data_IF_460086669461
#
_entry.id   IF_460086669461
#
_cell.length_a   1.000
_cell.length_b   1.000
_cell.length_c   1.000
_cell.angle_alpha   90.00
_cell.angle_beta   90.00
_cell.angle_gamma   90.00
#
_symmetry.space_group_name_H-M   'P 1'
#
loop_
_entity.id
_entity.type
_entity.pdbx_description
1 polymer ?
#
# COMPACT_ATOMS: atom_id res chain seq x y z
N UNK A 1 1.93 -35.36 23.29
CA UNK A 1 0.60 -35.09 22.63
C UNK A 1 0.69 -33.47 23.37
N UNK A 2 1.11 -32.43 22.58
CA UNK A 2 0.81 -30.82 23.27
C UNK A 2 -0.94 -30.74 22.63
N UNK A 3 -1.27 -29.47 23.34
CA UNK A 3 -2.36 -29.54 22.65
C UNK A 3 -1.94 -27.52 22.61
N UNK A 4 -2.02 -27.44 20.71
CA UNK A 4 -1.52 -26.48 20.62
C UNK A 4 -2.83 -25.27 20.28
N UNK A 5 -3.39 -25.35 20.96
CA UNK A 5 -4.80 -24.18 20.70
C UNK A 5 -4.64 -22.64 21.84
N UNK A 6 -3.33 -22.36 21.36
CA UNK A 6 -3.81 -21.15 21.88
C UNK A 6 -4.26 -19.79 21.80
N UNK A 7 -5.45 -19.93 22.44
CA UNK A 7 -6.47 -18.49 22.53
C UNK A 7 -5.79 -16.78 23.28
N UNK A 8 -5.27 -16.35 22.06
CA UNK A 8 -4.95 -14.80 22.84
C UNK A 8 -5.91 -14.09 23.33
N UNK A 9 -5.96 -13.19 24.22
CA UNK A 9 -6.57 -11.78 24.20
C UNK A 9 -6.13 -10.90 22.87
N UNK A 10 -7.38 -10.46 22.32
CA UNK A 10 -7.05 -9.20 21.12
C UNK A 10 -7.66 -8.10 22.06
N UNK A 11 -6.94 -6.95 21.77
CA UNK A 11 -7.80 -5.87 22.07
C UNK A 11 -8.23 -5.39 21.07
N UNK A 12 -9.59 -4.40 21.18
CA UNK A 12 -10.82 -4.12 20.34
C UNK A 12 -10.71 -2.60 20.79
N UNK A 13 -10.68 -1.25 19.88
CA UNK A 13 -11.18 -0.35 20.61
C UNK A 13 -12.06 0.23 19.68
N UNK A 14 -12.68 0.74 19.86
CA UNK A 14 -14.04 1.53 18.93
C UNK A 14 -14.00 2.79 19.11
N UNK A 15 -14.82 3.69 18.64
CA UNK A 15 -14.96 4.76 18.62
C UNK A 15 -15.34 5.43 20.02
N UNK A 16 -16.25 4.69 20.93
CA UNK A 16 -17.10 4.78 22.12
C UNK A 16 -16.80 3.74 23.06
N UNK A 17 -16.21 2.71 22.97
CA UNK A 17 -15.57 1.68 23.97
C UNK A 17 -14.29 0.69 23.67
N UNK A 18 -13.94 0.23 24.43
CA UNK A 18 -12.77 -0.65 24.64
C UNK A 18 -13.08 -1.74 25.12
N UNK A 19 -12.38 -2.99 24.63
CA UNK A 19 -12.89 -4.37 25.09
C UNK A 19 -11.99 -5.29 24.52
N UNK A 20 -11.94 -6.20 24.97
CA UNK A 20 -11.23 -7.35 24.85
C UNK A 20 -11.84 -8.56 24.14
N UNK A 21 -11.65 -9.29 23.37
CA UNK A 21 -12.02 -10.68 22.57
C UNK A 21 -11.15 -11.54 22.69
N UNK A 22 -11.29 -13.31 22.77
CA UNK A 22 -10.52 -14.18 22.64
C UNK A 22 -10.62 -14.88 21.70
N UNK A 23 -9.35 -14.92 20.82
CA UNK A 23 -9.27 -15.34 19.82
C UNK A 23 -8.19 -16.42 19.28
N UNK A 24 -8.45 -17.70 18.86
CA UNK A 24 -7.20 -18.63 18.29
C UNK A 24 -7.19 -17.90 17.25
N UNK A 25 -5.53 -17.64 16.81
CA UNK A 25 -4.73 -17.06 15.70
C UNK A 25 -4.36 -18.33 14.85
N UNK A 26 -4.33 -19.54 15.79
CA UNK A 26 -3.53 -20.65 14.71
C UNK A 26 -5.10 -21.70 14.83
N UNK A 27 -6.37 -21.25 13.52
CA UNK A 27 -6.96 -22.56 13.23
C UNK A 27 -8.38 -21.46 13.42
N UNK A 28 -8.61 -19.91 14.06
CA UNK A 28 -9.55 -19.69 13.79
C UNK A 28 -9.77 -18.70 12.19
N UNK A 29 -10.66 -18.62 12.02
CA UNK A 29 -11.24 -17.56 10.50
C UNK A 29 -11.32 -15.99 10.59
N UNK A 30 -11.10 -15.24 9.62
CA UNK A 30 -11.50 -14.21 9.66
C UNK A 30 -13.31 -14.01 10.02
N UNK A 31 -13.55 -14.93 9.56
CA UNK A 31 -15.23 -14.62 9.70
C UNK A 31 -15.72 -15.05 11.36
N UNK A 32 -14.99 -16.12 12.25
CA UNK A 32 -15.44 -16.02 13.14
C UNK A 32 -15.40 -15.11 14.51
N UNK A 33 -13.57 -14.43 14.18
CA UNK A 33 -13.22 -13.04 14.75
C UNK A 33 -14.20 -11.71 14.31
N UNK A 34 -14.58 -11.75 13.18
CA UNK A 34 -16.31 -10.81 12.76
C UNK A 34 -17.11 -11.32 13.56
N UNK A 35 -17.90 -12.56 14.03
CA UNK A 35 -19.13 -12.78 14.31
C UNK A 35 -18.43 -12.61 15.76
N UNK A 36 -17.46 -13.06 16.49
CA UNK A 36 -16.77 -12.47 17.87
C UNK A 36 -17.68 -10.92 18.01
N UNK A 37 -16.73 -10.21 16.85
CA UNK A 37 -16.66 -8.78 16.87
C UNK A 37 -18.25 -8.17 17.17
N UNK A 38 -19.22 -8.95 15.87
CA UNK A 38 -20.74 -8.53 15.82
C UNK A 38 -21.18 -8.86 17.43
N UNK A 39 -21.03 -10.11 17.75
CA UNK A 39 -21.44 -10.35 19.14
C UNK A 39 -21.29 -9.67 20.62
N UNK A 40 -19.86 -9.13 20.36
CA UNK A 40 -19.03 -8.61 21.98
C UNK A 40 -19.96 -7.18 21.63
N UNK A 41 -19.85 -6.58 20.33
CA UNK A 41 -20.34 -4.74 19.89
C UNK A 41 -22.13 -4.78 19.67
N UNK A 42 -22.64 -5.57 19.89
CA UNK A 42 -24.16 -5.85 19.21
C UNK A 42 -24.64 -4.04 19.39
N UNK A 43 -24.55 -3.52 20.88
CA UNK A 43 -25.28 -2.48 20.83
C UNK A 43 -24.61 -1.21 20.17
N UNK A 44 -23.23 -1.01 20.23
CA UNK A 44 -22.34 -0.24 19.71
C UNK A 44 -22.27 -0.19 18.10
N UNK A 45 -22.73 -1.49 17.11
CA UNK A 45 -22.71 -1.46 16.10
C UNK A 45 -24.15 -1.13 15.55
N UNK A 46 -25.29 -1.31 16.48
CA UNK A 46 -26.28 -0.92 15.89
C UNK A 46 -27.28 -2.24 15.39
N UNK A 47 -26.61 -3.52 15.82
CA UNK A 47 -26.99 -4.56 15.34
C UNK A 47 -26.58 -5.09 14.24
N UNK A 48 -26.02 -4.26 13.71
CA UNK A 48 -24.97 -4.39 12.13
C UNK A 48 -24.03 -5.39 12.65
N UNK A 49 -23.48 -6.36 11.36
CA UNK A 49 -22.67 -7.33 11.38
C UNK A 49 -21.49 -6.55 11.01
N UNK A 50 -20.13 -6.87 11.72
CA UNK A 50 -18.59 -6.16 11.31
C UNK A 50 -18.75 -7.11 10.09
N UNK A 51 -18.40 -6.29 9.52
CA UNK A 51 -18.00 -6.77 7.67
C UNK A 51 -16.52 -6.34 7.14
N UNK A 52 -16.29 -6.22 5.88
CA UNK A 52 -15.04 -5.57 5.27
C UNK A 52 -15.01 -4.03 5.68
N UNK A 53 -13.44 -3.28 5.25
CA UNK A 53 -13.32 -2.28 6.02
C UNK A 53 -13.84 -1.82 7.32
N UNK A 54 -14.32 -2.46 8.27
CA UNK A 54 -14.16 -2.10 9.63
C UNK A 54 -13.13 -2.25 10.27
N UNK A 55 -12.47 -3.70 10.26
CA UNK A 55 -11.44 -3.70 11.52
C UNK A 55 -10.48 -3.61 10.62
N UNK A 56 -9.59 -2.70 11.60
CA UNK A 56 -7.92 -2.12 11.31
C UNK A 56 -7.23 -2.36 12.37
N UNK A 57 -5.74 -2.68 12.51
CA UNK A 57 -4.90 -3.31 12.92
C UNK A 57 -3.49 -2.69 13.13
N UNK A 58 -2.86 -1.89 13.64
CA UNK A 58 -1.19 -1.82 13.97
C UNK A 58 0.06 -2.01 14.05
N UNK A 59 0.52 -2.12 13.08
CA UNK A 59 2.23 -3.10 13.06
C UNK A 59 2.73 -2.55 12.33
N UNK A 60 4.14 -2.25 12.93
CA UNK A 60 5.31 -1.46 11.97
C UNK A 60 4.73 -0.03 11.85
N UNK A 61 4.13 0.50 12.75
CA UNK A 61 4.32 2.12 12.84
C UNK A 61 3.01 2.23 11.89
N UNK A 62 2.16 1.42 10.78
CA UNK A 62 1.27 1.40 9.71
C UNK A 62 0.27 0.75 10.49
N UNK A 63 -0.77 1.61 10.31
CA UNK A 63 -2.10 0.95 10.03
C UNK A 63 -2.25 -0.16 8.69
N UNK A 64 -3.01 -1.33 8.98
CA UNK A 64 -3.50 -1.81 7.95
C UNK A 64 -4.64 -2.27 8.24
N UNK A 65 -5.88 -2.50 6.99
CA UNK A 65 -6.97 -3.16 6.90
C UNK A 65 -6.95 -4.53 7.09
N UNK A 66 -7.95 -5.21 7.73
CA UNK A 66 -7.97 -7.13 7.74
C UNK A 66 -9.65 -6.65 7.06
N UNK A 67 -9.90 -6.97 5.77
CA UNK A 67 -10.80 -6.96 4.45
C UNK A 67 -11.13 -8.24 4.48
N UNK A 68 -10.22 -9.08 4.18
CA UNK A 68 -10.70 -10.55 3.86
C UNK A 68 -9.54 -11.49 4.47
N UNK A 69 -9.78 -12.83 3.77
CA UNK A 69 -8.92 -14.18 4.31
C UNK A 69 -7.27 -13.77 4.28
N UNK A 70 -6.93 -13.54 3.45
CA UNK A 70 -5.46 -13.29 2.99
C UNK A 70 -4.86 -12.06 3.73
N UNK A 71 -5.46 -11.05 4.17
CA UNK A 71 -5.45 -9.90 5.29
C UNK A 71 -4.79 -10.57 6.50
N UNK A 72 -6.42 -11.68 7.06
CA UNK A 72 -6.10 -12.14 7.74
C UNK A 72 -5.65 -13.32 8.22
N UNK A 73 -4.49 -14.08 7.17
CA UNK A 73 -3.35 -14.84 7.28
C UNK A 73 -2.00 -14.26 7.34
N UNK A 74 -2.18 -12.48 6.87
CA UNK A 74 -1.32 -12.06 7.34
C UNK A 74 -1.04 -11.60 8.86
N UNK A 75 -2.14 -10.86 8.95
CA UNK A 75 -2.83 -10.82 10.87
C UNK A 75 -1.77 -11.79 11.52
N UNK A 76 -2.66 -13.24 11.10
CA UNK A 76 -2.03 -14.04 12.09
C UNK A 76 -0.48 -14.55 12.46
N UNK A 77 0.16 -14.11 10.92
CA UNK A 77 1.39 -14.32 10.25
C UNK A 77 2.10 -12.82 11.56
N UNK A 78 1.92 -12.35 12.33
CA UNK A 78 2.39 -10.95 12.40
C UNK A 78 2.36 -11.01 13.95
N UNK A 79 1.05 -11.39 14.30
CA UNK A 79 1.25 -11.66 15.79
C UNK A 79 1.28 -13.46 16.23
N UNK A 80 1.81 -14.04 15.41
CA UNK A 80 1.91 -15.40 15.74
C UNK A 80 4.17 -15.39 16.35
N UNK A 81 3.95 -15.63 17.12
CA UNK A 81 5.59 -15.54 17.46
C UNK A 81 6.36 -16.96 17.17
N UNK A 82 6.99 -16.90 15.79
CA UNK A 82 7.80 -18.12 15.65
C UNK A 82 9.03 -18.03 16.53
N UNK A 83 9.44 -19.35 17.05
CA UNK A 83 10.43 -19.47 18.05
C UNK A 83 12.07 -19.01 17.88
N UNK A 84 12.20 -18.52 16.45
CA UNK A 84 13.24 -18.12 15.94
C UNK A 84 14.30 -17.08 16.08
N UNK A 85 13.42 -16.03 16.89
CA UNK A 85 13.87 -14.63 17.54
C UNK A 85 13.85 -14.00 18.75
N UNK A 86 15.35 -14.65 19.42
CA UNK A 86 15.63 -14.39 20.66
C UNK A 86 16.13 -13.15 20.28
N UNK A 87 15.48 -11.91 20.35
CA UNK A 87 14.84 -10.50 21.23
C UNK A 87 13.70 -10.00 21.55
N UNK A 88 14.21 -10.09 22.84
CA UNK A 88 12.98 -8.70 23.38
C UNK A 88 11.94 -9.05 23.65
N UNK A 89 11.08 -10.03 24.53
CA UNK A 89 10.03 -10.07 24.44
C UNK A 89 8.61 -9.11 24.93
N UNK A 90 8.20 -7.99 23.77
CA UNK A 90 7.45 -7.53 24.17
C UNK A 90 6.18 -7.93 23.58
N UNK A 91 5.18 -8.65 24.38
CA UNK A 91 3.84 -9.36 24.01
C UNK A 91 3.35 -7.62 23.41
N UNK A 92 3.68 -7.53 22.38
CA UNK A 92 2.73 -6.46 21.59
C UNK A 92 0.95 -7.07 21.66
N UNK A 93 0.34 -6.91 22.52
CA UNK A 93 -0.88 -7.10 22.61
C UNK A 93 -1.33 -6.67 21.61
N UNK A 94 -2.53 -7.48 20.86
CA UNK A 94 -2.91 -7.35 19.46
C UNK A 94 -4.19 -6.64 19.66
N UNK A 95 -3.88 -5.62 19.27
CA UNK A 95 -4.67 -4.40 19.44
C UNK A 95 -6.04 -4.28 17.91
N UNK A 96 -6.86 -4.26 17.68
CA UNK A 96 -7.66 -4.23 16.77
C UNK A 96 -8.15 -2.60 16.94
N UNK A 97 -8.57 -1.91 15.70
CA UNK A 97 -9.61 -0.83 15.92
C UNK A 97 -10.96 -1.07 14.85
N UNK A 98 -11.64 -0.85 15.45
CA UNK A 98 -13.22 -1.32 14.93
C UNK A 98 -14.23 -0.34 14.66
N UNK A 99 -14.74 0.21 13.46
CA UNK A 99 -15.67 1.21 13.25
C UNK A 99 -16.63 1.15 12.06
N UNK A 100 -17.49 1.18 11.79
CA UNK A 100 -18.23 1.14 10.56
C UNK A 100 -17.99 2.40 9.77
N UNK A 101 -17.41 2.16 8.81
CA UNK A 101 -16.93 3.17 7.74
C UNK A 101 -18.14 4.35 7.31
N UNK A 102 -19.56 3.56 7.33
CA UNK A 102 -20.50 4.03 6.78
C UNK A 102 -21.02 5.52 7.83
N UNK A 103 -20.81 4.93 9.14
CA UNK A 103 -21.11 5.73 10.52
C UNK A 103 -20.39 6.98 10.78
N UNK A 104 -20.94 7.80 11.01
CA UNK A 104 -20.07 9.08 11.63
C UNK A 104 -19.64 8.43 13.13
N UNK A 105 -18.71 9.24 13.03
CA UNK A 105 -17.67 9.39 14.60
C UNK A 105 -18.53 9.90 15.69
N UNK A 106 -18.72 9.61 16.86
CA UNK A 106 -19.56 10.65 18.13
C UNK A 106 -18.72 11.96 17.86
N UNK A 107 -19.64 12.66 17.25
CA UNK A 107 -19.56 14.80 17.80
C UNK A 107 -19.91 14.82 18.90
N UNK A 108 -18.79 15.89 19.51
CA UNK A 108 -19.33 16.75 20.91
C UNK A 108 -21.11 16.87 21.21
N UNK A 109 -21.66 16.43 22.25
CA UNK A 109 -21.17 16.16 23.44
C UNK A 109 -20.83 14.64 23.42
N UNK A 110 -21.09 13.57 22.78
CA UNK A 110 -20.73 12.09 22.68
C UNK A 110 -19.83 11.43 23.32
N UNK A 111 -19.25 10.78 24.03
CA UNK A 111 -17.90 10.21 24.48
C UNK A 111 -17.47 9.64 23.26
N UNK A 112 -16.16 10.10 23.21
CA UNK A 112 -15.27 9.65 22.41
C UNK A 112 -14.43 8.88 23.03
N UNK A 113 -13.79 7.39 22.80
CA UNK A 113 -12.52 6.78 23.32
C UNK A 113 -11.48 7.18 22.97
N UNK A 114 -10.12 7.95 23.66
CA UNK A 114 -9.45 8.06 23.39
C UNK A 114 -8.06 7.01 22.48
N UNK A 115 -8.66 5.88 23.18
CA UNK A 115 -7.84 4.45 23.01
C UNK A 115 -7.72 4.27 21.07
N UNK A 116 -9.13 4.42 20.91
CA UNK A 116 -9.03 4.49 19.27
C UNK A 116 -8.92 5.70 18.44
N UNK A 117 -8.70 6.61 18.82
CA UNK A 117 -7.96 8.01 18.06
C UNK A 117 -6.79 7.62 18.06
N UNK A 118 -5.97 7.05 19.37
CA UNK A 118 -4.10 7.25 19.33
C UNK A 118 -3.60 6.96 18.38
N UNK A 119 -4.27 6.44 16.89
CA UNK A 119 -3.70 6.31 15.26
C UNK A 119 -3.93 7.61 14.76
N UNK A 120 -4.91 8.60 15.44
CA UNK A 120 -4.71 10.27 14.50
C UNK A 120 -3.83 10.85 15.59
N UNK A 121 -2.86 10.56 15.28
CA UNK A 121 -2.15 11.77 15.80
C UNK A 121 -2.07 13.12 15.70
N UNK A 122 -2.94 14.19 16.22
CA UNK A 122 -2.96 15.67 16.43
C UNK A 122 -3.40 16.14 15.22
N UNK A 123 -4.78 16.06 14.75
CA UNK A 123 -4.83 17.52 14.66
C UNK A 123 -4.75 18.31 15.22
N UNK A 124 -3.98 19.32 15.54
CA UNK A 124 -3.65 20.24 16.81
C UNK A 124 -4.85 20.87 17.19
N UNK A 125 -5.42 20.70 18.14
CA UNK A 125 -6.98 22.13 18.41
C UNK A 125 -6.50 23.15 18.82
N UNK A 126 -6.45 23.83 17.45
CA UNK A 126 -6.47 25.40 17.54
C UNK A 126 -6.80 25.48 18.94
N UNK A 127 -6.76 26.52 19.81
CA UNK A 127 -7.34 27.30 20.72
C UNK A 127 -8.15 27.99 20.40
N UNK A 128 -9.36 27.64 21.01
CA UNK A 128 -10.35 29.18 20.53
C UNK A 128 -10.07 30.46 20.88
N UNK A 129 -10.12 31.37 19.90
CA UNK A 129 -10.14 32.66 20.07
C UNK A 129 -11.18 33.39 21.66
N UNK A 130 -10.46 33.74 22.67
CA UNK A 130 -11.25 34.36 23.33
C UNK A 130 -12.08 36.05 22.79
N UNK A 131 -13.00 35.95 22.85
CA UNK A 131 -13.45 37.32 22.63
C UNK A 131 -13.02 38.85 23.24
N UNK A 132 -12.48 39.73 22.64
CA UNK A 132 -12.83 40.79 23.24
C UNK A 132 -12.73 42.16 21.80
N UNK A 133 -14.01 42.71 22.19
CA UNK A 133 -14.67 44.44 21.78
C UNK A 133 -13.69 44.74 20.57
N UNK A 134 -14.21 45.74 20.16
CA UNK A 134 -14.37 46.92 19.58
C UNK A 134 -13.53 47.47 18.35
N UNK A 135 -13.49 48.23 17.33
CA UNK A 135 -14.19 49.43 16.73
C UNK A 135 -14.52 49.46 15.31
N UNK A 136 -15.55 49.82 14.68
CA UNK A 136 -16.11 50.56 13.93
C UNK A 136 -14.44 50.84 12.87
N UNK A 137 -14.55 51.15 11.88
CA UNK A 137 -13.86 52.41 10.76
C UNK A 137 -14.97 51.86 8.97
N UNK A 138 -15.38 52.99 8.92
CA UNK A 138 -16.41 52.84 7.51
C UNK A 138 -15.43 53.12 5.86
N UNK A 139 -16.58 52.90 5.14
CA UNK A 139 -16.12 53.18 3.54
C UNK A 139 -15.19 52.78 2.81
N UNK A 140 -15.99 51.82 1.46
CA UNK A 140 -16.14 52.45 0.58
C UNK A 140 -14.64 52.45 -0.47
N UNK A 141 -14.41 52.21 -1.46
CA UNK A 141 -15.73 52.05 -2.58
C UNK A 141 -14.77 50.94 -3.81
N UNK A 142 -15.42 50.06 -4.89
CA UNK A 142 -15.13 49.84 -6.22
C UNK A 142 -14.60 48.22 -6.14
N UNK A 143 -15.19 47.33 -6.79
CA UNK A 143 -15.03 46.57 -8.00
C UNK A 143 -14.00 45.26 -7.83
N UNK A 144 -15.33 44.26 -7.40
CA UNK A 144 -14.33 42.48 -6.69
C UNK A 144 -14.80 41.47 -8.02
N UNK A 145 -13.73 41.15 -8.32
CA UNK A 145 -14.04 39.50 -9.20
C UNK A 145 -13.77 38.72 -8.27
N UNK A 146 -15.39 37.75 -7.78
CA UNK A 146 -14.82 36.87 -7.49
C UNK A 146 -13.73 35.57 -7.23
N UNK A 147 -13.17 35.44 -6.23
CA UNK A 147 -12.25 34.39 -5.62
C UNK A 147 -13.00 34.05 -4.64
N UNK A 148 -13.76 32.89 -4.76
CA UNK A 148 -14.16 31.95 -3.86
C UNK A 148 -13.03 30.73 -3.10
N UNK A 149 -12.06 31.28 -2.44
CA UNK A 149 -11.43 31.15 -1.41
C UNK A 149 -12.41 29.56 -0.58
N UNK A 150 -12.40 28.48 -1.01
CA UNK A 150 -12.51 27.22 -0.48
C UNK A 150 -11.48 26.76 -0.29
N UNK A 151 -11.21 25.87 0.88
CA UNK A 151 -10.03 24.83 1.44
C UNK A 151 -10.30 23.74 0.82
N UNK A 152 -10.93 23.40 -0.42
CA UNK A 152 -10.48 22.38 -1.15
C UNK A 152 -9.39 22.93 -2.71
N UNK A 153 -9.35 24.22 -2.29
CA UNK A 153 -7.73 24.35 -3.29
C UNK A 153 -6.27 23.84 -2.75
N UNK A 154 -6.51 24.13 -1.13
CA UNK A 154 -5.64 23.58 -0.54
C UNK A 154 -5.25 21.76 -0.57
N UNK A 155 -6.05 21.67 -0.11
CA UNK A 155 -6.38 19.43 -0.11
C UNK A 155 -5.57 19.18 -1.56
N UNK A 156 -6.07 20.09 -2.67
CA UNK A 156 -5.74 19.91 -3.86
C UNK A 156 -4.64 20.26 -4.46
N UNK A 157 -3.90 21.10 -4.23
CA UNK A 157 -2.61 21.39 -4.24
C UNK A 157 -1.46 20.69 -3.24
N UNK A 158 -2.30 20.26 -1.79
CA UNK A 158 -1.29 19.07 -1.68
C UNK A 158 -1.52 17.39 -2.08
N UNK A 159 -2.42 17.24 -2.74
CA UNK A 159 -2.74 16.41 -3.38
C UNK A 159 -1.33 16.00 -4.48
N UNK A 160 -1.71 17.52 -5.59
CA UNK A 160 -1.30 17.75 -6.82
C UNK A 160 0.25 17.80 -6.32
N UNK A 161 0.95 18.44 -5.32
CA UNK A 161 1.81 18.61 -4.83
C UNK A 161 2.70 17.36 -4.40
N UNK A 162 1.98 16.12 -3.86
CA UNK A 162 1.92 15.49 -3.31
C UNK A 162 2.23 13.74 -4.63
N UNK A 163 1.41 14.60 -5.26
CA UNK A 163 1.71 13.66 -6.97
C UNK A 163 3.30 14.16 -7.61
N UNK A 164 2.96 15.57 -7.47
CA UNK A 164 4.08 16.25 -8.73
C UNK A 164 5.64 15.98 -7.68
N UNK A 165 6.10 16.10 -6.75
CA UNK A 165 7.37 15.67 -5.59
C UNK A 165 7.52 14.24 -5.70
N UNK A 166 6.45 12.94 -6.14
CA UNK A 166 7.03 11.80 -6.40
C UNK A 166 6.79 11.45 -7.78
N UNK A 167 8.19 11.46 -8.44
CA UNK A 167 7.78 11.12 -9.80
C UNK A 167 7.08 9.64 -10.43
N UNK A 168 7.08 8.79 -11.14
CA UNK A 168 6.79 7.04 -11.07
C UNK A 168 7.88 6.80 -11.10
N UNK A 169 8.29 6.11 -10.21
CA UNK A 169 9.20 4.95 -10.29
C UNK A 169 8.48 3.54 -11.08
N UNK A 170 9.19 3.67 -12.85
CA UNK A 170 9.54 2.19 -13.33
C UNK A 170 10.60 1.47 -13.56
N UNK A 171 10.52 0.20 -13.68
CA UNK A 171 11.63 -0.74 -13.98
C UNK A 171 11.09 -1.56 -15.17
N UNK A 172 12.34 -1.95 -15.42
CA UNK A 172 12.21 -3.03 -16.82
C UNK A 172 12.52 -4.52 -16.03
N UNK A 173 12.20 -5.40 -16.92
CA UNK A 173 12.15 -6.85 -16.35
C UNK A 173 11.25 -7.75 -17.46
N UNK A 174 10.68 -9.17 -17.06
CA UNK A 174 9.94 -9.82 -18.13
C UNK A 174 9.07 -10.19 -16.85
N UNK A 175 7.86 -10.75 -17.66
CA UNK A 175 6.87 -11.26 -17.04
C UNK A 175 6.28 -12.34 -18.17
N UNK A 176 6.44 -13.74 -17.67
CA UNK A 176 5.98 -14.94 -18.55
C UNK A 176 7.00 -14.85 -19.44
N UNK A 177 6.54 -15.05 -20.88
CA UNK A 177 7.66 -15.24 -21.72
C UNK A 177 7.74 -13.79 -22.67
N UNK A 178 6.92 -12.69 -22.10
CA UNK A 178 7.52 -11.56 -22.21
C UNK A 178 9.01 -10.57 -21.57
N UNK A 179 9.54 -10.36 -22.42
CA UNK A 179 10.99 -9.96 -21.93
C UNK A 179 11.03 -8.32 -22.33
N UNK A 180 11.53 -7.34 -21.55
CA UNK A 180 11.74 -5.62 -21.72
C UNK A 180 10.31 -5.00 -21.11
N UNK A 181 9.81 -5.37 -20.57
CA UNK A 181 8.28 -4.90 -20.26
C UNK A 181 8.81 -4.04 -18.93
N UNK A 182 8.34 -2.85 -19.17
CA UNK A 182 8.41 -1.43 -18.21
C UNK A 182 7.41 -1.60 -17.45
N UNK A 183 7.35 -1.93 -16.14
CA UNK A 183 6.68 -2.19 -15.10
C UNK A 183 6.60 -0.63 -14.38
N UNK A 184 5.51 -0.43 -13.60
CA UNK A 184 5.20 0.85 -12.45
C UNK A 184 5.55 -0.14 -11.15
N UNK A 185 6.57 0.72 -10.22
CA UNK A 185 6.44 -0.07 -9.18
C UNK A 185 5.69 0.83 -8.21
N UNK A 186 4.47 0.37 -7.68
CA UNK A 186 3.68 1.15 -6.63
C UNK A 186 3.02 0.27 -6.07
N UNK A 187 3.86 0.76 -4.21
CA UNK A 187 3.23 0.02 -2.89
C UNK A 187 1.98 0.58 -2.46
N UNK A 188 0.87 1.32 -3.53
CA UNK A 188 -0.48 1.43 -3.15
C UNK A 188 -1.26 0.57 -3.53
N UNK A 189 -0.61 -0.48 -4.91
CA UNK A 189 -1.70 -1.29 -5.63
C UNK A 189 -1.34 -2.50 -4.57
N UNK A 190 -2.63 -3.88 -4.56
CA UNK A 190 -2.34 -5.21 -3.87
C UNK A 190 -1.30 -5.96 -4.41
N UNK A 191 -2.04 -6.14 -5.67
CA UNK A 191 -0.78 -7.22 -6.31
C UNK A 191 -0.43 -6.83 -7.11
N UNK A 192 0.27 -7.70 -8.32
CA UNK A 192 0.66 -7.47 -9.30
C UNK A 192 -0.55 -7.31 -10.62
N UNK A 193 -0.92 -6.24 -11.50
CA UNK A 193 -1.74 -6.04 -11.97
C UNK A 193 -1.22 -5.77 -14.10
N UNK A 194 -1.57 -6.81 -14.70
CA UNK A 194 -1.13 -6.18 -16.01
C UNK A 194 -2.80 -6.08 -16.77
N UNK A 195 -2.42 -4.35 -17.74
CA UNK A 195 -3.70 -4.19 -18.65
C UNK A 195 -4.28 -5.09 -19.17
N UNK A 196 -5.36 -4.71 -20.10
CA UNK A 196 -6.18 -5.93 -20.87
C UNK A 196 -5.65 -5.79 -22.09
N UNK A 197 -5.39 -4.75 -22.32
CA UNK A 197 -4.90 -4.36 -23.75
C UNK A 197 -2.92 -5.18 -24.09
N UNK A 198 -2.28 -4.97 -22.63
CA UNK A 198 -0.90 -5.92 -22.68
C UNK A 198 -1.04 -7.60 -22.91
N UNK A 199 -1.82 -7.95 -22.31
CA UNK A 199 -2.30 -9.18 -21.68
C UNK A 199 -2.91 -9.75 -23.12
N UNK A 200 -4.13 -9.16 -24.01
CA UNK A 200 -4.77 -9.73 -25.21
C UNK A 200 -3.10 -9.61 -26.32
N UNK A 201 -2.40 -8.44 -26.27
CA UNK A 201 -1.41 -8.56 -27.04
C UNK A 201 -0.15 -9.68 -26.98
N UNK A 202 -0.04 -9.49 -25.96
CA UNK A 202 1.18 -10.68 -26.00
C UNK A 202 0.43 -12.16 -25.38
N UNK A 203 -0.86 -12.59 -25.47
CA UNK A 203 -1.45 -14.14 -25.35
C UNK A 203 -1.91 -14.72 -23.95
N UNK A 204 -1.92 -13.65 -22.81
CA UNK A 204 -2.44 -14.20 -21.62
C UNK A 204 -3.24 -14.10 -21.42
N UNK A 205 -4.12 -13.62 -22.26
CA UNK A 205 -6.10 -13.94 -22.36
C UNK A 205 -6.64 -14.06 -23.95
N UNK A 206 -7.59 -14.75 -24.11
CA UNK A 206 -7.81 -14.88 -25.50
C UNK A 206 -8.63 -13.49 -26.18
N UNK A 207 -8.38 -13.71 -27.37
CA UNK A 207 -8.69 -12.46 -28.26
C UNK A 207 -10.30 -12.02 -28.12
N UNK A 208 -11.32 -13.08 -27.78
CA UNK A 208 -12.48 -13.09 -27.69
C UNK A 208 -13.15 -12.82 -26.32
N UNK A 209 -11.76 -12.55 -25.59
CA UNK A 209 -12.17 -12.45 -23.99
C UNK A 209 -12.78 -10.70 -23.95
N UNK A 210 -13.80 -10.79 -23.87
CA UNK A 210 -14.68 -9.34 -23.95
C UNK A 210 -14.60 -8.43 -22.26
N UNK A 211 -14.67 -7.67 -22.58
CA UNK A 211 -14.91 -6.83 -20.83
C UNK A 211 -16.01 -7.50 -20.16
N UNK A 212 -15.69 -7.51 -18.91
CA UNK A 212 -16.71 -8.15 -17.73
C UNK A 212 -17.18 -9.28 -17.95
N UNK A 213 -16.24 -10.30 -19.07
CA UNK A 213 -16.33 -11.61 -18.67
C UNK A 213 -15.00 -11.93 -18.39
N UNK A 214 -14.90 -13.07 -17.57
CA UNK A 214 -14.00 -13.71 -17.12
C UNK A 214 -13.72 -12.98 -15.16
N UNK A 215 -14.52 -12.53 -14.61
CA UNK A 215 -15.27 -11.87 -13.16
C UNK A 215 -16.36 -11.31 -12.84
N UNK A 216 -17.09 -11.90 -11.56
CA UNK A 216 -18.07 -10.50 -11.01
C UNK A 216 -16.79 -9.80 -10.08
N UNK A 217 -16.34 -8.85 -10.45
CA UNK A 217 -16.25 -7.64 -9.96
C UNK A 217 -14.73 -6.56 -9.70
N UNK A 218 -14.71 -6.85 -11.34
CA UNK A 218 -13.53 -6.16 -11.79
C UNK A 218 -12.39 -6.50 -11.68
N UNK A 219 -11.55 -7.83 -10.94
CA UNK A 219 -10.57 -8.42 -10.93
C UNK A 219 -10.35 -9.15 -11.63
N UNK A 220 -9.74 -9.72 -12.18
CA UNK A 220 -9.74 -11.56 -12.94
C UNK A 220 -7.88 -11.97 -12.74
N UNK A 221 -7.95 -13.13 -12.21
CA UNK A 221 -6.71 -13.28 -11.65
C UNK A 221 -6.79 -14.33 -12.75
N UNK A 222 -5.22 -13.88 -12.74
CA UNK A 222 -4.64 -14.82 -14.36
C UNK A 222 -3.60 -15.86 -13.85
N UNK A 223 -3.65 -16.17 -13.10
CA UNK A 223 -1.95 -17.31 -12.25
C UNK A 223 -1.06 -16.31 -11.85
N UNK A 224 -0.60 -16.96 -11.79
CA UNK A 224 1.04 -17.26 -10.96
C UNK A 224 1.98 -17.02 -12.47
N UNK A 225 2.51 -15.70 -12.21
CA UNK A 225 3.79 -15.61 -13.71
C UNK A 225 4.85 -15.38 -13.29
N UNK A 226 5.75 -15.75 -13.47
CA UNK A 226 7.39 -16.02 -13.11
C UNK A 226 7.70 -13.98 -13.53
N UNK A 227 7.88 -13.58 -12.50
CA UNK A 227 8.50 -12.17 -12.85
C UNK A 227 10.33 -12.15 -12.69
N UNK A 228 10.93 -11.45 -12.86
CA UNK A 228 11.95 -11.11 -13.26
C UNK A 228 12.63 -9.36 -13.34
N UNK A 229 13.56 -8.88 -12.89
CA UNK A 229 13.64 -7.50 -12.71
C UNK A 229 15.45 -7.39 -13.75
N UNK A 230 15.32 -6.22 -14.32
CA UNK A 230 16.99 -6.14 -14.68
C UNK A 230 17.35 -5.64 -13.66
N UNK A 231 18.56 -5.81 -12.90
CA UNK A 231 19.64 -5.53 -12.28
C UNK A 231 20.28 -4.60 -12.71
N UNK A 232 20.91 -3.67 -12.02
CA UNK A 232 21.63 -2.20 -12.85
C UNK A 232 23.26 -2.87 -12.41
N UNK A 233 23.66 -2.87 -13.77
CA UNK A 233 25.37 -3.45 -13.36
C UNK A 233 26.02 -2.32 -12.16
N UNK A 234 26.61 -3.35 -11.76
CA UNK A 234 27.97 -2.36 -11.08
C UNK A 234 28.86 -1.82 -11.75
N UNK A 235 28.49 -0.52 -11.67
CA UNK A 235 29.95 0.35 -12.57
C UNK A 235 31.34 -0.32 -11.97
N UNK A 236 32.12 -1.32 -12.31
CA UNK A 236 33.59 -1.49 -12.21
C UNK A 236 34.35 -0.36 -11.58
N UNK A 237 34.44 -1.20 -10.72
CA UNK A 237 35.28 -0.10 -9.48
C UNK A 237 36.85 0.08 -10.60
N UNK A 238 36.56 1.45 -10.69
CA UNK A 238 38.41 2.06 -11.45
C UNK A 238 39.09 1.94 -10.35
N UNK A 239 39.97 0.10 -10.37
CA UNK A 239 41.66 -0.14 -10.15
C UNK A 239 42.12 0.83 -10.75
N UNK A 240 43.43 1.88 -10.21
CA UNK A 240 44.27 2.08 -10.38
C UNK A 240 45.02 1.56 -11.23
N UNK A 241 45.22 1.95 -12.25
CA UNK A 241 46.60 1.82 -13.18
C UNK A 241 47.35 0.43 -12.98
N UNK A 242 47.04 -0.34 -14.53
CA UNK A 242 48.64 -0.61 -15.66
C UNK A 242 47.93 -1.47 -16.56
N UNK A 243 49.09 -1.06 -17.32
CA UNK A 243 48.82 -1.20 -18.92
C UNK A 243 48.89 -2.86 -19.15
N UNK A 244 48.22 -3.48 -20.24
CA UNK A 244 48.52 -4.12 -21.37
C UNK A 244 47.72 -5.31 -22.18
N UNK A 245 47.74 -5.26 -23.23
CA UNK A 245 46.47 -5.69 -24.51
C UNK A 245 46.61 -7.04 -24.72
N UNK A 246 45.84 -7.87 -24.72
CA UNK A 246 45.75 -9.47 -25.11
C UNK A 246 44.44 -9.88 -25.11
N UNK A 247 43.80 -9.74 -26.40
CA UNK A 247 42.99 -10.92 -26.69
C UNK A 247 41.30 -10.59 -26.93
N UNK A 248 40.57 -10.98 -27.93
CA UNK A 248 39.07 -10.64 -27.77
C UNK A 248 38.24 -12.17 -27.65
N UNK A 249 38.09 -12.47 -26.73
CA UNK A 249 37.81 -13.64 -25.88
C UNK A 249 36.42 -12.83 -26.10
N UNK A 250 35.29 -13.53 -26.69
CA UNK A 250 33.79 -13.25 -27.11
C UNK A 250 33.01 -14.10 -25.81
N UNK A 251 33.10 -12.95 -24.36
CA UNK A 251 32.38 -13.73 -23.43
C UNK A 251 31.05 -12.47 -23.34
N UNK A 252 30.00 -13.12 -23.38
CA UNK A 252 29.03 -12.33 -23.26
C UNK A 252 28.81 -11.84 -21.32
N UNK A 253 28.66 -11.03 -21.51
CA UNK A 253 28.88 -10.88 -19.68
C UNK A 253 27.52 -11.31 -19.06
N UNK A 254 28.10 -12.23 -18.03
CA UNK A 254 26.95 -12.86 -17.93
C UNK A 254 26.08 -11.98 -16.65
N UNK A 255 25.02 -11.40 -17.34
CA UNK A 255 24.46 -10.67 -16.43
C UNK A 255 23.89 -11.61 -15.13
N UNK A 256 23.98 -10.92 -13.81
CA UNK A 256 23.92 -11.44 -12.86
C UNK A 256 22.34 -11.78 -12.75
N UNK A 257 22.24 -12.95 -12.87
CA UNK A 257 21.28 -14.22 -13.05
C UNK A 257 19.99 -13.30 -12.08
N UNK A 258 19.11 -12.49 -12.24
CA UNK A 258 18.29 -11.69 -11.67
C UNK A 258 16.93 -13.17 -10.89
N UNK A 259 16.66 -12.78 -9.62
CA UNK A 259 16.07 -13.68 -9.56
C UNK A 259 14.44 -13.74 -9.91
N UNK A 260 14.26 -14.71 -10.88
CA UNK A 260 12.88 -15.15 -10.61
C UNK A 260 11.81 -15.55 -9.76
N UNK A 261 10.92 -14.46 -9.44
CA UNK A 261 9.83 -15.09 -9.09
C UNK A 261 8.15 -15.26 -8.97
N UNK A 262 7.46 -16.12 -9.02
CA UNK A 262 6.05 -16.42 -9.57
C UNK A 262 5.72 -15.74 -8.73
N UNK A 263 4.69 -14.53 -8.95
CA UNK A 263 3.31 -13.80 -8.10
C UNK A 263 2.06 -14.28 -8.92
N UNK A 264 0.96 -13.99 -8.59
CA UNK A 264 -0.09 -13.95 -8.83
C UNK A 264 -0.34 -12.26 -9.28
N UNK A 265 -0.99 -12.87 -10.47
CA UNK A 265 -1.26 -11.62 -11.12
C UNK A 265 -2.64 -11.31 -12.12
N UNK A 266 -3.25 -10.27 -11.60
CA UNK A 266 -4.47 -9.55 -12.23
C UNK A 266 -4.72 -8.72 -13.17
N UNK A 267 -5.81 -9.59 -13.75
CA UNK A 267 -6.01 -8.40 -15.05
C UNK A 267 -6.45 -6.86 -14.72
N UNK A 268 -6.47 -6.05 -15.11
CA UNK A 268 -6.58 -4.58 -15.25
C UNK A 268 -7.34 -3.85 -16.60
N UNK A 269 -8.23 -3.63 -16.13
CA UNK A 269 -9.19 -2.58 -17.50
C UNK A 269 -8.28 -1.15 -17.25
N UNK A 270 -7.95 -0.86 -16.40
CA UNK A 270 -6.41 0.36 -16.41
C UNK A 270 -5.73 0.25 -18.12
N UNK A 271 -5.70 1.76 -18.64
CA UNK A 271 -4.91 2.07 -19.62
C UNK A 271 -3.40 2.55 -19.54
N UNK A 272 -3.51 3.01 -18.27
CA UNK A 272 -2.10 3.24 -18.32
C UNK A 272 -0.53 2.79 -17.93
N UNK A 273 -0.36 1.83 -17.66
CA UNK A 273 0.89 0.82 -17.95
C UNK A 273 0.40 -0.60 -17.68
N UNK A 274 1.33 -0.91 -18.69
CA UNK A 274 1.29 -2.51 -19.06
C UNK A 274 1.38 -3.48 -17.72
N UNK A 275 1.73 -3.28 -17.02
CA UNK A 275 2.31 -3.75 -15.64
C UNK A 275 2.52 -2.73 -14.45
N UNK A 276 1.65 -3.31 -13.48
CA UNK A 276 1.65 -2.86 -12.44
C UNK A 276 2.22 -3.56 -11.07
N UNK A 277 3.54 -3.56 -10.55
CA UNK A 277 4.03 -4.20 -9.43
C UNK A 277 3.51 -3.90 -8.10
N UNK A 278 2.13 -4.13 -7.61
CA UNK A 278 2.09 -3.72 -6.09
C UNK A 278 2.96 -4.58 -5.14
N UNK A 279 2.16 -4.72 -3.90
CA UNK A 279 2.58 -5.13 -2.38
C UNK A 279 2.89 -6.52 -2.49
N UNK A 280 2.13 -7.33 -3.38
CA UNK A 280 2.36 -8.93 -3.31
C UNK A 280 4.08 -9.21 -4.07
N UNK A 281 4.94 -8.19 -5.33
CA UNK A 281 5.61 -8.28 -5.61
C UNK A 281 6.89 -7.45 -4.35
N UNK A 282 6.37 -6.54 -3.92
CA UNK A 282 7.15 -5.85 -3.23
C UNK A 282 7.89 -6.81 -1.90
N UNK A 283 6.54 -7.45 -1.55
CA UNK A 283 6.61 -8.46 -0.15
C UNK A 283 7.86 -9.59 -0.53
N UNK A 284 7.62 -10.52 -1.75
CA UNK A 284 8.45 -11.36 -2.28
C UNK A 284 9.78 -11.23 -2.57
N UNK A 285 10.10 -9.93 -3.36
CA UNK A 285 11.36 -9.68 -3.48
C UNK A 285 11.61 -8.51 -2.28
N UNK A 286 11.14 -8.23 -1.67
CA UNK A 286 11.55 -7.19 -0.28
C UNK A 286 12.00 -6.26 -0.55
N UNK A 287 11.32 -5.25 -1.95
CA UNK A 287 12.15 -4.15 -2.25
C UNK A 287 11.85 -2.76 -1.38
N UNK A 288 12.92 -2.34 -1.04
CA UNK A 288 13.24 -1.14 -0.42
C UNK A 288 13.66 0.12 -1.61
N UNK A 289 12.20 0.75 -1.54
CA UNK A 289 12.72 2.05 -2.15
C UNK A 289 13.94 3.35 -0.97
N UNK A 290 14.57 4.00 -1.82
CA UNK A 290 15.65 5.02 -1.11
C UNK A 290 14.45 6.11 -0.98
N UNK A 291 14.44 7.01 0.12
CA UNK A 291 13.52 8.42 0.20
C UNK A 291 14.08 9.64 -0.05
N UNK A 292 15.60 9.29 0.04
CA UNK A 292 16.53 10.39 -0.62
C UNK A 292 16.96 10.13 -2.27
N UNK A 293 17.46 9.12 -2.61
CA UNK A 293 17.55 8.94 -4.47
C UNK A 293 16.38 7.94 -4.65
N UNK A 294 15.36 8.80 -5.70
CA UNK A 294 14.41 7.97 -5.79
C UNK A 294 14.73 7.02 -7.38
N UNK A 295 15.69 6.75 -7.54
CA UNK A 295 16.11 5.94 -8.34
C UNK A 295 16.51 5.06 -7.70
N UNK A 296 17.08 4.99 -6.85
CA UNK A 296 17.39 3.80 -5.75
C UNK A 296 16.47 2.47 -4.95
N UNK A 297 16.28 1.54 -5.91
CA UNK A 297 15.19 0.60 -5.50
C UNK A 297 16.35 -0.72 -5.37
N UNK A 298 16.15 -1.68 -4.30
CA UNK A 298 16.72 -2.60 -3.95
C UNK A 298 16.03 -3.63 -3.63
N UNK A 299 16.40 -4.99 -4.00
CA UNK A 299 15.62 -6.16 -3.73
C UNK A 299 16.33 -6.43 -2.06
N UNK A 300 16.00 -6.71 -0.90
CA UNK A 300 16.28 -6.91 0.23
C UNK A 300 16.47 -8.63 -0.04
N UNK A 301 16.15 -9.21 -0.39
CA UNK A 301 15.81 -10.72 -0.52
C UNK A 301 16.84 -11.17 -1.33
N UNK A 302 17.59 -10.59 -2.33
CA UNK A 302 19.15 -10.85 -3.08
C UNK A 302 20.28 -10.31 -2.83
N UNK A 303 19.85 -8.39 -2.10
CA UNK A 303 20.54 -7.42 -2.19
C UNK A 303 21.16 -6.84 -3.56
N UNK A 304 20.48 -7.18 -4.53
CA UNK A 304 20.15 -6.48 -5.87
C UNK A 304 19.65 -5.31 -6.17
N UNK A 305 20.26 -4.12 -6.66
CA UNK A 305 19.95 -2.81 -7.15
C UNK A 305 19.31 -2.92 -8.37
N UNK A 306 18.23 -2.52 -8.33
CA UNK A 306 17.26 -2.48 -9.45
C UNK A 306 17.32 -1.30 -10.46
N UNK A 307 17.35 -1.43 -12.22
CA UNK A 307 17.55 -0.38 -12.84
C UNK A 307 16.35 0.41 -12.75
N UNK A 308 16.27 1.56 -11.91
CA UNK A 308 15.04 2.63 -11.88
C UNK A 308 14.90 3.28 -12.47
N UNK A 309 14.03 3.79 -13.21
CA UNK A 309 14.03 5.14 -14.38
C UNK A 309 12.76 6.31 -13.42
N UNK A 310 12.94 7.38 -13.18
CA UNK A 310 11.79 8.04 -12.57
C UNK A 310 11.20 8.62 -13.72
N UNK A 311 10.29 8.37 -13.91
CA UNK A 311 8.88 9.06 -14.72
C UNK A 311 8.05 10.14 -14.34
N UNK A 312 8.29 11.09 -15.13
CA UNK A 312 7.53 12.38 -14.61
C UNK A 312 6.49 12.86 -15.73
N UNK A 313 5.43 12.45 -15.64
CA UNK A 313 3.73 12.64 -16.86
C UNK A 313 3.96 13.84 -16.65
N UNK A 314 4.33 14.89 -18.10
CA UNK A 314 4.26 16.26 -18.07
C UNK A 314 3.14 16.50 -19.14
N UNK A 315 2.08 17.23 -19.87
CA UNK A 315 1.30 17.60 -20.62
C UNK A 315 1.97 18.28 -21.72
N UNK A 316 1.24 18.55 -22.74
CA UNK A 316 1.99 19.46 -23.91
C UNK A 316 2.09 20.68 -23.84
N UNK A 317 2.16 21.05 -22.41
CA UNK A 317 2.59 22.43 -22.32
C UNK A 317 3.25 22.99 -21.25
N UNK A 318 3.96 21.38 -20.53
CA UNK A 318 5.32 20.87 -19.31
C UNK A 318 4.89 21.00 -18.54
N UNK A 319 3.60 20.99 -18.18
CA UNK A 319 2.93 20.51 -16.65
C UNK A 319 2.67 19.43 -16.11
N UNK A 320 3.01 19.04 -15.16
CA UNK A 320 3.10 17.93 -14.55
C UNK A 320 1.56 17.43 -14.02
N UNK A 321 1.40 16.16 -14.94
CA UNK A 321 0.02 15.53 -14.91
C UNK A 321 -0.58 14.50 -14.29
N UNK A 322 -1.85 14.47 -13.30
CA UNK A 322 -1.54 13.40 -12.07
C UNK A 322 -2.83 12.52 -13.63
N UNK A 323 -2.47 11.23 -13.45
CA UNK A 323 -3.25 10.05 -13.70
C UNK A 323 -3.79 9.39 -12.91
N UNK A 324 -5.57 9.58 -12.71
CA UNK A 324 -6.41 9.38 -11.89
C UNK A 324 -7.26 8.38 -13.10
#
# INVERSE_FOLDING_TARGET
MLPQNSSLPIDVHTPRSSFSVIHSLNGGSLQQLCDKLTRKGRVEFRNKRVGPGWIKYFWNNTVWNLDDADDYTIFVRRHNPTPASNEGNVVTQTTLHVNDPSSQLPGPPEYQNPSFYVFQSSRTTSPLPRSDHSVKGNSEQHTNHKTVNTGVAKHRKDFEKFHNENGVRTVVGSIGPVTNVRMLLRKGYRHVYMSRKFALKHGFIPADAAPGHYGYGGLVNLGKWPITLTVADRPPLHGVGSAEPSAPTTESPLRLQSKTVSVPVYLSEEPHFDVVLGRSFFECRQIKLSTVDPTEVICLDTGEKVECQLVVLKDGRGEVVIVT
#
